data_IF_042492296046
#
_entry.id   IF_042492296046
#
_cell.length_a   1.000
_cell.length_b   1.000
_cell.length_c   1.000
_cell.angle_alpha   90.00
_cell.angle_beta   90.00
_cell.angle_gamma   90.00
#
_symmetry.space_group_name_H-M   'P 1'
#
loop_
_entity.id
_entity.type
_entity.pdbx_description
1 polymer ?
#
# COMPACT_ATOMS: atom_id res chain seq x y z
N UNK A 1 -5.68 3.02 1.69
CA UNK A 1 -4.63 4.36 0.87
C UNK A 1 -5.02 5.36 2.31
N UNK A 2 -6.24 5.74 2.99
CA UNK A 2 -6.63 6.67 4.25
C UNK A 2 -5.91 6.03 5.36
N UNK A 3 -6.01 4.48 5.34
CA UNK A 3 -4.97 3.90 6.53
C UNK A 3 -3.48 4.00 7.13
N UNK A 4 -2.94 3.96 5.42
CA UNK A 4 -1.75 3.88 5.31
C UNK A 4 -1.42 5.69 5.25
N UNK A 5 -2.43 6.78 5.15
CA UNK A 5 -1.45 7.95 5.28
C UNK A 5 -1.63 8.27 6.86
N UNK A 6 -2.49 7.54 7.61
CA UNK A 6 -2.94 8.01 8.76
C UNK A 6 -1.52 7.30 9.84
N UNK A 7 -1.46 6.10 9.53
CA UNK A 7 -0.42 4.85 9.81
C UNK A 7 0.94 6.10 9.76
N UNK A 8 1.20 6.65 8.76
CA UNK A 8 2.76 7.31 8.43
C UNK A 8 2.40 8.23 9.43
N UNK A 9 1.70 8.99 9.09
CA UNK A 9 1.45 10.52 10.40
C UNK A 9 1.20 9.74 11.73
N UNK A 10 1.02 8.93 12.28
CA UNK A 10 0.56 8.53 13.51
C UNK A 10 2.40 8.16 14.30
N UNK A 11 3.23 7.50 12.88
CA UNK A 11 4.52 7.09 13.26
C UNK A 11 5.54 8.32 13.02
N UNK A 12 5.64 8.85 12.07
CA UNK A 12 6.23 10.46 12.31
C UNK A 12 6.05 11.12 13.63
N UNK A 13 4.83 11.50 13.90
CA UNK A 13 4.54 12.22 15.18
C UNK A 13 4.97 11.56 16.79
N UNK A 14 4.56 10.04 16.57
CA UNK A 14 4.89 9.67 17.30
C UNK A 14 6.61 9.48 18.05
N UNK A 15 7.30 9.00 17.01
CA UNK A 15 8.69 9.05 17.05
C UNK A 15 9.11 10.85 17.29
N UNK A 16 8.82 11.30 16.50
CA UNK A 16 9.12 13.38 16.78
C UNK A 16 9.13 13.73 18.18
N UNK A 17 7.24 13.08 19.02
CA UNK A 17 7.47 13.73 20.23
C UNK A 17 8.43 12.63 21.08
N UNK A 18 9.22 11.36 20.92
CA UNK A 18 10.13 10.84 21.46
C UNK A 18 11.47 11.37 21.06
N UNK A 19 11.53 12.66 20.64
CA UNK A 19 12.97 13.45 20.37
C UNK A 19 13.93 12.65 19.07
N UNK A 20 13.03 12.10 18.37
CA UNK A 20 13.97 11.53 17.18
C UNK A 20 13.92 13.35 15.92
N UNK A 21 15.43 12.84 15.54
CA UNK A 21 15.74 14.19 14.84
C UNK A 21 14.78 13.95 13.24
N UNK A 22 14.71 14.76 11.98
CA UNK A 22 14.19 14.55 10.81
C UNK A 22 14.59 13.48 10.16
N UNK A 23 16.21 13.43 10.16
CA UNK A 23 17.06 12.87 9.82
C UNK A 23 16.59 11.27 10.01
N UNK A 24 16.13 10.74 11.40
CA UNK A 24 16.24 9.45 11.99
C UNK A 24 14.83 9.19 11.72
N UNK A 25 13.89 10.06 11.90
CA UNK A 25 12.23 9.71 11.19
C UNK A 25 12.67 9.14 9.55
N UNK A 26 13.48 9.93 8.71
CA UNK A 26 13.22 9.72 7.33
C UNK A 26 14.15 8.42 7.31
N UNK A 27 14.82 7.75 8.31
CA UNK A 27 15.37 6.20 8.32
C UNK A 27 14.38 5.40 8.64
N UNK A 28 13.30 5.64 9.33
CA UNK A 28 12.60 4.79 9.80
C UNK A 28 11.11 4.42 8.28
N UNK A 29 11.53 5.33 7.51
CA UNK A 29 10.34 5.01 6.36
C UNK A 29 11.31 4.33 5.28
N UNK A 30 12.67 4.30 5.16
CA UNK A 30 13.59 4.23 4.55
C UNK A 30 13.35 2.25 3.36
N UNK A 31 13.29 1.79 4.52
CA UNK A 31 12.56 0.22 3.91
C UNK A 31 11.18 0.20 3.40
N UNK A 32 10.30 0.87 3.87
CA UNK A 32 8.73 1.19 3.60
C UNK A 32 8.92 1.25 2.03
N UNK A 33 9.85 2.86 2.08
CA UNK A 33 9.64 2.91 0.60
C UNK A 33 10.46 2.32 -0.44
N UNK A 34 11.67 1.74 -0.38
CA UNK A 34 12.29 0.13 -0.92
C UNK A 34 11.27 -1.10 -0.90
N UNK A 35 10.86 -1.35 -0.19
CA UNK A 35 9.35 -2.74 -0.36
C UNK A 35 8.55 -2.49 -1.42
N UNK A 36 8.13 -0.77 -1.33
CA UNK A 36 7.06 -0.25 -2.29
C UNK A 36 7.64 -0.27 -3.61
N UNK A 37 8.83 -0.16 -3.80
CA UNK A 37 9.74 -0.14 -5.53
C UNK A 37 9.77 -1.44 -5.84
N UNK A 38 10.65 -2.48 -4.93
CA UNK A 38 9.98 -3.61 -5.05
C UNK A 38 9.18 -4.36 -5.68
N UNK A 39 7.85 -3.85 -4.74
CA UNK A 39 6.40 -4.49 -4.93
C UNK A 39 5.94 -3.92 -6.32
N UNK A 40 5.94 -2.48 -6.23
CA UNK A 40 5.45 -2.16 -7.90
C UNK A 40 6.02 -2.67 -9.09
N UNK A 41 7.40 -3.04 -9.04
CA UNK A 41 8.16 -3.43 -9.98
C UNK A 41 7.62 -5.43 -10.13
N UNK A 42 7.29 -6.30 -9.47
CA UNK A 42 6.73 -7.50 -9.34
C UNK A 42 5.18 -7.48 -9.49
N UNK A 43 4.14 -6.05 -8.70
CA UNK A 43 3.08 -6.27 -8.83
C UNK A 43 2.21 -6.41 -9.83
N UNK A 44 2.66 -6.04 -11.24
CA UNK A 44 1.67 -6.27 -12.53
C UNK A 44 1.82 -7.78 -12.26
N UNK A 45 3.05 -8.39 -12.65
CA UNK A 45 3.29 -9.91 -13.00
C UNK A 45 2.70 -10.79 -11.41
N UNK A 46 2.62 -10.25 -10.14
CA UNK A 46 1.60 -11.10 -9.42
C UNK A 46 -0.02 -11.09 -9.26
N UNK A 47 0.11 -9.99 -10.11
CA UNK A 47 -1.44 -10.11 -10.63
C UNK A 47 -1.87 -10.76 -11.59
N UNK A 48 -1.14 -11.06 -12.63
CA UNK A 48 -0.92 -11.54 -13.44
C UNK A 48 -1.35 -13.15 -13.65
N UNK A 49 -0.41 -13.72 -12.15
CA UNK A 49 -0.51 -14.89 -11.99
C UNK A 49 -1.10 -15.59 -10.94
N UNK A 50 -1.31 -14.50 -10.29
CA UNK A 50 -2.40 -14.92 -8.80
C UNK A 50 -4.02 -14.47 -9.45
N UNK A 51 -3.78 -13.72 -9.92
CA UNK A 51 -5.00 -13.15 -9.95
C UNK A 51 -5.74 -11.73 -8.92
N UNK A 52 -6.31 -10.66 -9.18
CA UNK A 52 -6.78 -9.64 -8.77
C UNK A 52 -6.92 -9.80 -7.29
N UNK A 53 -7.84 -10.72 -6.87
CA UNK A 53 -8.85 -11.11 -5.72
C UNK A 53 -7.83 -11.51 -4.69
N UNK A 54 -6.72 -12.00 -4.76
CA UNK A 54 -6.05 -12.86 -4.05
C UNK A 54 -4.69 -12.22 -3.34
N UNK A 55 -4.28 -11.35 -4.49
CA UNK A 55 -3.36 -10.20 -4.68
C UNK A 55 -3.97 -8.82 -3.61
N UNK A 56 -5.53 -8.38 -3.65
CA UNK A 56 -6.11 -7.51 -2.95
C UNK A 56 -5.89 -8.26 -1.62
N UNK A 57 -6.28 -9.40 -1.73
CA UNK A 57 -6.60 -10.05 -0.25
C UNK A 57 -5.23 -9.93 0.85
N UNK A 58 -4.24 -10.34 -0.12
CA UNK A 58 -2.59 -10.39 0.51
C UNK A 58 -2.31 -9.27 1.07
N UNK A 59 -2.35 -8.12 0.44
CA UNK A 59 -2.43 -6.56 0.50
C UNK A 59 -3.01 -6.31 1.89
N UNK A 60 -4.18 -6.45 2.23
CA UNK A 60 -5.12 -6.35 3.23
C UNK A 60 -4.51 -6.98 4.66
N UNK A 61 -4.54 -8.21 4.10
CA UNK A 61 -3.66 -9.22 5.02
C UNK A 61 -2.27 -8.59 6.10
N UNK A 62 -1.64 -8.50 4.92
CA UNK A 62 -0.04 -7.71 5.33
C UNK A 62 -0.23 -6.59 6.11
N UNK A 63 -1.02 -5.86 5.68
CA UNK A 63 -1.40 -4.58 6.48
C UNK A 63 -1.90 -4.50 7.84
N UNK A 64 -2.47 -5.66 8.09
CA UNK A 64 -3.24 -5.99 9.36
C UNK A 64 -1.83 -6.96 10.08
N UNK A 65 -0.98 -7.55 9.57
CA UNK A 65 -0.27 -8.17 10.60
C UNK A 65 1.32 -6.81 10.40
N UNK A 66 1.23 -5.84 9.45
CA UNK A 66 2.19 -4.69 9.68
C UNK A 66 1.79 -3.96 11.28
N UNK A 67 0.08 -3.68 11.39
CA UNK A 67 -0.05 -2.66 12.04
C UNK A 67 0.27 -3.41 13.54
N UNK A 68 -0.54 -4.58 13.31
CA UNK A 68 0.00 -5.52 14.51
C UNK A 68 0.78 -5.55 15.01
N UNK A 69 2.06 -6.09 14.21
CA UNK A 69 3.48 -5.74 14.39
C UNK A 69 3.46 -4.48 15.45
N UNK A 70 3.58 -3.36 15.24
CA UNK A 70 3.85 -1.57 15.43
C UNK A 70 2.81 -1.54 16.97
N UNK A 71 1.70 -2.23 16.91
CA UNK A 71 0.90 -2.23 18.49
C UNK A 71 2.17 -3.26 19.15
N UNK A 72 2.13 -4.01 18.89
CA UNK A 72 3.41 -4.98 19.92
C UNK A 72 4.66 -4.64 19.78
N UNK A 73 4.88 -3.21 19.36
CA UNK A 73 6.45 -2.73 19.37
C UNK A 73 7.26 -2.96 20.80
N UNK A 74 8.00 -3.68 21.59
CA UNK A 74 8.70 -3.44 22.49
C UNK A 74 9.88 -2.86 22.90
N UNK A 75 8.47 -1.70 23.35
CA UNK A 75 9.54 -0.52 24.11
C UNK A 75 10.24 -0.20 25.29
N UNK A 76 10.49 -1.93 25.80
CA UNK A 76 11.14 -2.31 26.82
C UNK A 76 12.73 -2.70 26.29
N UNK A 77 12.67 -3.42 25.03
CA UNK A 77 14.26 -3.88 24.38
C UNK A 77 15.13 -2.43 23.97
N UNK A 78 15.03 -1.84 24.61
CA UNK A 78 15.91 -0.23 23.66
C UNK A 78 15.59 0.49 22.69
N UNK A 79 15.82 1.50 22.75
CA UNK A 79 15.60 2.11 21.54
C UNK A 79 15.74 1.82 20.37
N UNK A 80 17.10 0.95 20.03
CA UNK A 80 17.84 0.79 18.72
C UNK A 80 17.15 -0.59 17.94
N UNK A 81 16.38 -1.74 19.42
CA UNK A 81 15.86 -2.50 18.69
C UNK A 81 14.48 -1.75 18.01
N UNK A 82 13.53 -0.96 18.90
CA UNK A 82 12.15 -0.98 18.29
C UNK A 82 12.63 -0.21 17.28
N UNK A 83 13.71 0.56 16.51
CA UNK A 83 13.56 1.45 15.58
C UNK A 83 13.58 0.26 14.84
N UNK A 84 14.44 -0.74 14.47
CA UNK A 84 14.69 -1.81 13.56
C UNK A 84 13.24 -2.47 13.47
N UNK A 85 12.42 -2.70 14.62
CA UNK A 85 11.48 -3.68 14.43
C UNK A 85 10.34 -2.39 13.77
N UNK A 86 10.15 -0.98 14.05
CA UNK A 86 9.49 -0.24 13.24
C UNK A 86 9.25 -0.36 12.16
N UNK A 87 10.72 0.01 11.70
CA UNK A 87 11.23 -0.04 9.92
C UNK A 87 10.77 -1.42 9.35
N UNK A 88 11.14 -2.11 9.94
CA UNK A 88 10.62 -3.96 9.31
C UNK A 88 9.13 -3.69 9.27
N UNK A 89 8.30 -3.27 10.34
CA UNK A 89 6.93 -3.51 10.49
C UNK A 89 6.51 -2.30 9.00
N UNK A 90 7.20 -1.08 9.14
CA UNK A 90 6.69 -0.25 7.65
C UNK A 90 7.23 -0.60 6.73
N UNK A 91 8.33 -1.23 6.44
CA UNK A 91 8.20 -2.09 5.13
C UNK A 91 7.25 -3.23 4.63
N UNK A 92 6.69 -4.30 5.60
CA UNK A 92 5.32 -4.76 5.29
C UNK A 92 4.45 -4.01 4.94
N UNK A 93 4.23 -2.53 5.61
CA UNK A 93 3.15 -1.92 4.98
C UNK A 93 3.52 -0.75 3.77
N UNK A 94 4.43 -1.19 3.49
CA UNK A 94 5.27 -0.48 2.06
C UNK A 94 4.86 -1.40 0.86
N UNK A 95 4.93 -3.43 1.08
CA UNK A 95 4.51 -3.99 0.54
C UNK A 95 2.80 -4.33 0.39
N UNK A 96 2.18 -3.99 1.04
CA UNK A 96 0.98 -4.06 1.47
C UNK A 96 -0.16 -2.69 0.41
N UNK A 97 0.67 -1.57 0.88
CA UNK A 97 -0.30 -0.28 0.28
C UNK A 97 0.06 -0.76 -1.30
N UNK A 98 1.04 -1.19 -1.74
CA UNK A 98 1.76 -1.35 -3.55
C UNK A 98 0.94 -1.96 -3.93
N UNK A 99 0.80 -3.52 -3.49
CA UNK A 99 -0.57 -4.53 -3.51
C UNK A 99 -1.72 -4.52 -3.78
N UNK A 100 -2.23 -3.35 -3.22
CA UNK A 100 -3.61 -2.51 -3.08
C UNK A 100 -3.45 -1.69 -3.66
N UNK A 101 -2.67 -0.81 -4.41
CA UNK A 101 -3.01 -0.44 -5.72
C UNK A 101 -2.59 -0.89 -6.53
N UNK A 102 -1.60 -1.68 -7.31
CA UNK A 102 -1.61 -2.61 -8.14
C UNK A 102 -2.73 -3.13 -8.79
N UNK A 103 -3.44 -3.59 -7.40
CA UNK A 103 -4.81 -4.19 -7.46
C UNK A 103 -5.98 -3.91 -8.04
N UNK A 104 -5.87 -2.49 -7.22
CA UNK A 104 -6.80 -1.34 -7.87
C UNK A 104 -6.92 -0.97 -9.47
N UNK A 105 -5.85 -0.72 -9.59
CA UNK A 105 -5.29 -0.36 -10.86
C UNK A 105 -5.49 -1.32 -12.32
N UNK A 106 -5.48 -2.45 -11.76
CA UNK A 106 -6.07 -3.58 -12.63
C UNK A 106 -7.21 -4.39 -12.87
N UNK A 107 -8.07 -3.62 -11.78
CA UNK A 107 -9.30 -4.23 -11.66
C UNK A 107 -9.97 -2.77 -12.71
N UNK A 108 -9.45 -1.58 -12.78
CA UNK A 108 -9.84 -0.86 -13.74
C UNK A 108 -9.84 -1.13 -14.90
N UNK A 109 -8.68 -1.81 -15.43
CA UNK A 109 -8.64 -2.72 -17.15
C UNK A 109 -9.56 -3.45 -17.36
N UNK A 110 -9.42 -4.48 -16.01
CA UNK A 110 -10.13 -5.76 -16.57
C UNK A 110 -12.12 -5.32 -16.27
N UNK A 111 -12.87 -3.68 -15.64
CA UNK A 111 -13.77 -3.54 -15.80
C UNK A 111 -14.23 -2.69 -16.92
N UNK A 112 -13.13 -2.30 -17.39
CA UNK A 112 -13.26 -1.58 -19.16
C UNK A 112 -12.41 -1.88 -19.89
N UNK A 113 -12.89 -3.12 -20.36
CA UNK A 113 -12.05 -3.59 -21.55
C UNK A 113 -12.36 -2.97 -22.91
N UNK A 114 -13.39 -2.50 -23.14
CA UNK A 114 -13.26 -2.24 -24.35
C UNK A 114 -13.87 -0.73 -24.72
N UNK A 115 -13.30 -0.10 -23.62
CA UNK A 115 -13.45 1.21 -23.40
C UNK A 115 -12.41 1.99 -24.06
N UNK A 116 -12.80 3.34 -24.81
CA UNK A 116 -11.34 3.96 -25.56
C UNK A 116 -10.06 4.39 -24.69
N UNK A 117 -9.04 4.56 -24.98
CA UNK A 117 -7.93 4.59 -24.58
C UNK A 117 -8.26 5.93 -23.25
N UNK A 118 -8.98 6.87 -23.36
CA UNK A 118 -9.36 8.11 -23.38
C UNK A 118 -10.24 8.09 -22.19
N UNK A 119 -11.47 7.18 -22.54
CA UNK A 119 -11.79 6.69 -21.20
C UNK A 119 -11.13 6.03 -20.05
N UNK A 120 -10.10 5.19 -20.60
CA UNK A 120 -9.52 4.09 -19.78
C UNK A 120 -8.73 5.04 -18.97
N UNK A 121 -8.12 5.75 -19.62
CA UNK A 121 -7.00 6.70 -18.69
C UNK A 121 -8.23 7.85 -17.95
N UNK A 122 -9.43 8.53 -18.29
CA UNK A 122 -9.93 9.13 -17.69
C UNK A 122 -10.16 8.53 -16.05
N UNK A 123 -10.70 7.11 -16.32
CA UNK A 123 -10.53 6.33 -15.13
C UNK A 123 -8.92 6.26 -14.04
N UNK A 124 -8.34 5.97 -14.53
CA UNK A 124 -7.27 5.67 -13.87
C UNK A 124 -6.77 7.09 -13.27
N UNK A 125 -6.95 8.44 -13.88
CA UNK A 125 -6.65 9.75 -13.38
C UNK A 125 -7.79 9.73 -12.07
N UNK A 126 -8.34 9.56 -12.17
CA UNK A 126 -9.87 9.75 -11.38
C UNK A 126 -9.33 8.85 -10.41
N UNK A 127 -8.88 7.32 -10.66
CA UNK A 127 -8.51 6.32 -9.40
C UNK A 127 -7.54 7.29 -8.89
N UNK A 128 -6.17 7.54 -9.44
CA UNK A 128 -5.36 7.93 -8.44
C UNK A 128 -5.27 9.44 -8.21
N UNK A 129 -6.20 10.36 -8.71
CA UNK A 129 -6.62 11.46 -7.87
C UNK A 129 -7.14 11.00 -6.43
N UNK A 130 -8.33 10.23 -6.58
CA UNK A 130 -9.19 9.86 -5.40
C UNK A 130 -8.30 9.29 -4.32
N UNK A 131 -7.13 8.40 -4.98
CA UNK A 131 -6.40 7.97 -3.93
C UNK A 131 -5.39 8.73 -3.20
N UNK A 132 -4.89 9.62 -3.73
CA UNK A 132 -3.86 11.02 -3.28
C UNK A 132 -4.74 11.85 -2.21
N UNK A 133 -6.06 11.69 -3.00
CA UNK A 133 -6.78 12.82 -1.44
C UNK A 133 -7.15 12.03 -0.29
N UNK A 134 -7.56 10.95 -0.37
CA UNK A 134 -8.11 9.95 0.66
C UNK A 134 -6.09 9.82 1.40
N UNK A 135 -4.99 9.45 0.86
CA UNK A 135 -4.16 9.63 1.43
C UNK A 135 -3.82 11.14 2.47
N UNK A 136 -4.28 12.07 1.66
CA UNK A 136 -4.09 13.47 2.29
C UNK A 136 -4.84 13.23 3.38
N UNK A 137 -6.66 12.86 3.31
CA UNK A 137 -7.50 12.77 5.07
C UNK A 137 -6.52 11.78 5.66
N UNK A 138 -5.80 10.88 5.16
CA UNK A 138 -5.31 9.86 6.04
C UNK A 138 -3.98 10.71 7.17
N UNK A 139 -3.26 11.76 6.78
CA UNK A 139 -2.32 12.19 7.40
C UNK A 139 -3.16 13.21 8.50
N UNK A 140 -4.01 14.29 8.22
CA UNK A 140 -5.35 14.86 8.73
C UNK A 140 -5.19 13.93 10.49
N UNK A 141 -6.07 12.94 9.89
CA UNK A 141 -6.65 11.48 10.68
C UNK A 141 -5.59 11.08 12.10
N UNK A 142 -4.28 10.91 11.34
CA UNK A 142 -3.57 10.27 11.96
C UNK A 142 -2.96 11.34 12.75
N UNK A 143 -3.07 12.60 12.65
CA UNK A 143 -2.47 13.48 13.76
C UNK A 143 -3.56 13.43 14.86
N UNK A 144 -4.68 13.84 14.25
CA UNK A 144 -5.87 14.19 15.53
C UNK A 144 -5.98 12.48 15.86
N UNK A 145 -5.72 11.53 15.70
CA UNK A 145 -6.09 10.57 16.27
C UNK A 145 -4.56 10.25 17.70
N UNK A 146 -3.69 10.47 16.96
CA UNK A 146 -2.77 10.69 17.68
C UNK A 146 -2.86 11.73 18.85
N UNK A 147 -3.41 12.64 18.21
CA UNK A 147 -3.45 14.30 19.97
C UNK A 147 -4.45 13.70 20.58
N UNK A 148 -5.38 12.97 20.31
CA UNK A 148 -6.55 12.35 21.24
C UNK A 148 -6.85 11.31 22.00
N UNK A 149 -6.18 10.48 21.19
CA UNK A 149 -6.21 9.09 21.62
C UNK A 149 -4.88 8.60 22.13
N UNK A 150 -3.84 8.94 21.69
CA UNK A 150 -2.25 8.67 21.85
C UNK A 150 -2.10 6.97 20.61
N UNK A 151 -0.81 6.87 20.57
CA UNK A 151 -0.45 6.21 19.87
C UNK A 151 -1.28 4.72 19.47
N UNK A 152 -1.14 3.95 20.46
CA UNK A 152 -1.66 2.91 20.86
C UNK A 152 -3.25 2.45 20.70
N UNK A 153 -3.78 3.08 20.65
CA UNK A 153 -5.13 3.22 20.14
C UNK A 153 -5.84 3.66 19.29
N UNK A 154 -5.30 4.78 18.94
CA UNK A 154 -5.23 4.92 17.20
C UNK A 154 -4.65 4.07 16.27
N UNK A 155 -3.92 2.76 16.56
CA UNK A 155 -3.55 2.11 15.99
C UNK A 155 -4.71 1.01 15.71
N UNK A 156 -4.93 0.66 17.03
CA UNK A 156 -5.52 -0.15 17.52
C UNK A 156 -7.29 0.16 16.69
N UNK A 157 -7.65 1.72 16.49
CA UNK A 157 -8.81 1.80 15.72
C UNK A 157 -8.23 1.94 14.23
N UNK A 158 -7.17 1.94 13.45
CA UNK A 158 -7.27 1.77 12.15
C UNK A 158 -6.79 0.61 11.99
N UNK A 159 -6.73 -0.91 13.03
CA UNK A 159 -6.80 -2.04 12.88
C UNK A 159 -7.90 -2.23 12.95
N UNK A 160 -9.37 -1.96 13.58
CA UNK A 160 -10.70 -2.67 13.81
C UNK A 160 -11.19 -1.84 11.99
N UNK A 161 -10.70 -0.66 11.51
CA UNK A 161 -10.81 0.04 10.64
C UNK A 161 -10.83 -1.03 9.28
N UNK A 162 -9.43 -2.08 9.17
CA UNK A 162 -8.93 -3.08 7.99
C UNK A 162 -9.49 -4.30 8.22
N UNK A 163 -9.55 -4.43 9.35
CA UNK A 163 -10.36 -5.53 9.40
C UNK A 163 -11.47 -5.54 9.11
N UNK A 164 -12.68 -4.95 9.73
CA UNK A 164 -13.93 -4.59 9.21
C UNK A 164 -14.52 -4.45 7.62
N UNK A 165 -13.00 -3.67 7.12
CA UNK A 165 -12.81 -3.63 5.72
C UNK A 165 -12.91 -5.14 4.71
N UNK A 166 -11.51 -5.90 5.78
CA UNK A 166 -10.95 -7.18 4.84
C UNK A 166 -12.39 -8.55 5.10
N UNK A 167 -13.02 -7.99 6.08
CA UNK A 167 -14.45 -9.19 6.49
C UNK A 167 -15.56 -8.52 5.71
N UNK A 168 -16.18 -7.16 5.17
CA UNK A 168 -16.42 -6.70 4.44
C UNK A 168 -16.79 -7.45 2.98
N UNK A 169 -14.94 -7.27 2.16
CA UNK A 169 -14.66 -8.06 1.30
C UNK A 169 -14.98 -9.31 1.13
N UNK A 170 -14.84 -9.57 2.16
CA UNK A 170 -15.05 -11.45 2.34
C UNK A 170 -16.30 -12.16 2.17
N UNK A 171 -16.94 -11.05 3.00
CA UNK A 171 -18.63 -11.40 2.70
C UNK A 171 -19.08 -11.26 1.35
N UNK A 172 -18.81 -10.14 0.81
CA UNK A 172 -19.13 -9.46 -0.67
C UNK A 172 -18.72 -10.42 -1.61
N UNK A 173 -18.23 -11.71 -1.56
CA UNK A 173 -17.22 -12.60 -2.21
C UNK A 173 -17.70 -11.81 -4.15
N UNK A 174 -16.88 -11.13 -3.96
CA UNK A 174 -16.83 -10.25 -5.42
C UNK A 174 -16.41 -11.00 -6.50
N UNK A 175 -16.80 -11.72 -7.12
CA UNK A 175 -16.50 -12.73 -8.56
C UNK A 175 -16.31 -11.76 -9.18
N UNK A 176 -15.12 -11.37 -9.49
CA UNK A 176 -14.52 -10.81 -10.66
C UNK A 176 -13.60 -11.81 -11.46
N UNK A 177 -14.55 -12.72 -12.21
CA UNK A 177 -14.64 -13.60 -13.18
C UNK A 177 -12.64 -12.89 -13.79
N UNK A 178 -11.34 -13.52 -13.24
CA UNK A 178 -10.19 -13.11 -13.83
C UNK A 178 -10.58 -13.61 -15.79
N UNK A 179 -11.08 -12.71 -16.18
CA UNK A 179 -10.61 -12.07 -17.51
C UNK A 179 -9.48 -12.97 -17.95
N UNK A 180 -9.37 -13.96 -19.07
CA UNK A 180 -8.01 -14.28 -19.27
C UNK A 180 -7.21 -13.55 -19.32
N UNK A 181 -6.25 -13.22 -18.51
CA UNK A 181 -5.25 -12.46 -18.67
C UNK A 181 -4.09 -12.80 -19.54
N UNK A 182 -4.04 -13.23 -20.80
CA UNK A 182 -2.85 -14.13 -21.55
C UNK A 182 -1.29 -13.76 -20.38
N UNK A 183 -1.30 -15.25 -20.07
CA UNK A 183 0.12 -15.33 -19.16
C UNK A 183 1.34 -14.52 -20.41
N UNK A 184 1.16 -13.02 -19.66
CA UNK A 184 2.66 -12.23 -20.99
C UNK A 184 3.84 -12.96 -19.68
N UNK A 185 4.51 -13.69 -20.49
CA UNK A 185 6.10 -14.00 -19.77
C UNK A 185 6.58 -13.01 -19.56
N UNK A 186 7.44 -12.37 -18.04
CA UNK A 186 8.17 -11.73 -17.33
C UNK A 186 9.15 -11.04 -18.45
N UNK A 187 9.82 -11.88 -19.32
CA UNK A 187 10.54 -11.47 -20.24
C UNK A 187 10.04 -10.86 -21.68
N UNK A 188 8.96 -10.97 -21.78
CA UNK A 188 8.12 -9.74 -22.62
C UNK A 188 7.65 -8.58 -22.02
N UNK A 189 7.13 -8.62 -20.91
CA UNK A 189 7.37 -7.09 -20.22
C UNK A 189 8.49 -6.19 -20.06
N UNK A 190 9.81 -6.86 -19.82
CA UNK A 190 10.57 -6.16 -20.27
C UNK A 190 11.63 -5.93 -21.37
N UNK A 191 11.58 -7.12 -22.43
CA UNK A 191 11.41 -6.73 -24.05
C UNK A 191 10.53 -6.06 -24.58
N UNK A 192 9.50 -5.50 -24.36
CA UNK A 192 8.68 -4.65 -25.00
C UNK A 192 9.16 -3.06 -24.48
N UNK A 193 9.47 -2.93 -23.03
CA UNK A 193 10.20 -1.64 -22.67
C UNK A 193 11.71 -1.56 -23.28
N UNK A 194 12.23 -2.37 -23.88
CA UNK A 194 13.42 -1.42 -24.61
C UNK A 194 12.82 -0.95 -26.09
N UNK A 195 11.93 -1.82 -26.58
CA UNK A 195 11.63 -1.00 -27.75
C UNK A 195 10.88 0.00 -28.16
N UNK A 196 10.05 0.56 -27.14
CA UNK A 196 9.11 1.53 -26.72
C UNK A 196 10.25 2.78 -26.63
N UNK A 197 11.21 2.49 -25.54
CA UNK A 197 12.40 3.60 -25.27
C UNK A 197 13.62 4.02 -26.58
N UNK A 198 13.32 2.65 -27.81
CA UNK A 198 13.99 3.45 -29.21
C UNK A 198 13.27 4.34 -30.26
N UNK A 199 11.66 4.06 -30.11
CA UNK A 199 10.85 4.75 -31.11
C UNK A 199 10.74 6.01 -30.59
N UNK A 200 10.78 6.21 -28.87
CA UNK A 200 10.86 7.81 -28.39
C UNK A 200 12.06 8.70 -28.38
N UNK A 201 13.24 7.93 -28.86
CA UNK A 201 14.57 8.60 -29.19
C UNK A 201 14.59 9.10 -30.59
N UNK A 202 14.00 8.67 -31.77
CA UNK A 202 13.94 9.11 -32.91
C UNK A 202 12.48 9.96 -33.56
#
# INVERSE_FOLDING_TARGET
MLTDGALRMLVLLNFHLLGFSPIQLAYLFLIYEFMGILTNFFGGWLVNRFGLIPVLYSGLTIQIISLLSLFMVPMELGIGVSVVFVMVAQGFSGIAKDLTKVSSKSAVKILAPDSSDKILFKWVATLTGSKNAMKGFGFLLGGIFLALFGYKVSLAILIAILVTIFVAIFFSNPSVSAGSVKSVKFINVISSNHKINFLSLA
#
